data_IF_895398565856
#
_entry.id   IF_895398565856
#
_cell.length_a   1.000
_cell.length_b   1.000
_cell.length_c   1.000
_cell.angle_alpha   90.00
_cell.angle_beta   90.00
_cell.angle_gamma   90.00
#
_symmetry.space_group_name_H-M   'P 1'
#
loop_
_entity.id
_entity.type
_entity.pdbx_description
1 polymer ?
#
# COMPACT_ATOMS: atom_id res chain seq x y z
N UNK A 1 -0.61 12.76 -16.26
CA UNK A 1 -1.33 13.08 -14.79
C UNK A 1 -2.52 11.67 -15.19
N UNK A 2 -2.50 10.90 -13.82
CA UNK A 2 -2.84 9.85 -14.01
C UNK A 2 -3.94 10.08 -13.35
N UNK A 3 -5.48 10.16 -13.10
CA UNK A 3 -6.27 10.26 -12.05
C UNK A 3 -7.14 9.05 -11.40
N UNK A 4 -6.95 8.45 -10.22
CA UNK A 4 -6.98 7.87 -9.40
C UNK A 4 -8.09 7.91 -8.37
N UNK A 5 -8.89 7.20 -8.49
CA UNK A 5 -10.15 6.90 -7.11
C UNK A 5 -9.65 5.62 -6.43
N UNK A 6 -9.72 6.42 -4.77
CA UNK A 6 -9.74 5.06 -3.71
C UNK A 6 -10.29 3.96 -4.24
N UNK A 7 -10.27 2.89 -3.90
CA UNK A 7 -11.65 2.01 -3.69
C UNK A 7 -12.54 2.16 -2.29
N UNK A 8 -13.47 1.50 -2.48
CA UNK A 8 -14.64 1.13 -1.07
C UNK A 8 -13.56 0.64 0.10
N UNK A 9 -13.80 1.19 1.73
CA UNK A 9 -12.52 0.90 2.20
C UNK A 9 -13.32 -0.70 2.62
N UNK A 10 -14.83 -0.96 2.41
CA UNK A 10 -15.02 -2.46 2.58
C UNK A 10 -14.45 -3.13 1.66
N UNK A 11 -14.15 -3.39 0.12
CA UNK A 11 -13.74 -3.28 -0.89
C UNK A 11 -11.98 -3.89 -0.37
N UNK A 12 -11.54 -2.71 0.40
CA UNK A 12 -10.30 -3.03 0.64
C UNK A 12 -9.80 -3.71 1.87
N UNK A 13 -10.47 -3.67 2.62
CA UNK A 13 -10.62 -4.59 3.88
C UNK A 13 -10.61 -5.82 3.54
N UNK A 14 -12.23 -6.51 3.07
CA UNK A 14 -12.10 -7.76 2.39
C UNK A 14 -10.89 -8.21 1.27
N UNK A 15 -10.26 -7.37 0.44
CA UNK A 15 -8.68 -7.85 -0.33
C UNK A 15 -7.46 -8.09 1.31
N UNK A 16 -7.72 -7.44 2.13
CA UNK A 16 -6.52 -7.38 3.22
C UNK A 16 -6.88 -8.42 4.67
N UNK A 17 -7.98 -8.50 4.63
CA UNK A 17 -8.37 -9.35 6.18
C UNK A 17 -7.70 -10.28 6.26
N UNK A 18 -7.23 -11.23 5.55
CA UNK A 18 -6.30 -12.50 5.56
C UNK A 18 -5.04 -12.07 6.11
N UNK A 19 -4.26 -11.00 6.07
CA UNK A 19 -3.34 -10.73 6.68
C UNK A 19 -3.31 -10.07 8.17
N UNK A 20 -2.41 -9.99 8.72
CA UNK A 20 -2.48 -9.29 10.03
C UNK A 20 -1.11 -8.29 10.42
N UNK A 21 -0.10 -8.38 9.23
CA UNK A 21 0.41 -7.39 9.46
C UNK A 21 1.10 -6.34 7.90
N UNK A 22 0.30 -5.34 7.75
CA UNK A 22 0.64 -4.47 6.10
C UNK A 22 1.25 -3.54 6.21
N UNK A 23 1.89 -3.42 4.85
CA UNK A 23 2.90 -2.39 4.05
C UNK A 23 1.77 -1.28 3.64
N UNK A 24 1.57 -0.28 3.79
CA UNK A 24 0.44 0.60 3.07
C UNK A 24 2.08 1.88 1.71
N UNK A 25 1.83 1.33 0.93
CA UNK A 25 2.84 2.07 0.15
C UNK A 25 2.00 3.28 -0.58
N UNK A 26 2.10 4.77 -0.38
CA UNK A 26 2.16 5.49 -1.12
C UNK A 26 2.74 6.00 -1.90
N UNK A 27 2.39 7.07 -3.07
CA UNK A 27 3.17 6.72 -4.24
C UNK A 27 2.93 8.48 -4.49
N UNK A 28 4.53 9.06 -4.52
CA UNK A 28 4.13 10.73 -4.88
C UNK A 28 4.93 10.76 -6.00
N UNK A 29 4.23 10.19 -6.93
CA UNK A 29 4.34 10.17 -8.69
C UNK A 29 3.71 11.19 -9.34
N UNK A 30 2.80 10.85 -10.52
CA UNK A 30 1.52 11.32 -11.32
C UNK A 30 0.79 11.15 -11.05
N UNK A 31 -0.04 10.43 -10.10
CA UNK A 31 -1.51 10.34 -9.35
C UNK A 31 -2.26 11.64 -8.93
N UNK A 32 -3.13 11.86 -9.15
CA UNK A 32 -4.22 12.71 -9.01
C UNK A 32 -5.42 11.79 -8.15
N UNK A 33 -5.61 12.53 -7.18
CA UNK A 33 -5.08 13.44 -5.72
C UNK A 33 -3.71 12.52 -5.84
N UNK A 34 -2.94 13.53 -4.84
CA UNK A 34 -1.78 13.21 -3.92
C UNK A 34 -2.29 12.04 -3.13
N UNK A 35 -1.22 10.91 -3.75
CA UNK A 35 -1.12 9.67 -2.56
C UNK A 35 0.33 9.29 -1.57
N UNK A 36 0.64 10.16 -1.35
CA UNK A 36 1.84 10.45 -0.72
C UNK A 36 1.70 9.69 1.29
N UNK A 37 2.37 10.02 2.02
CA UNK A 37 2.67 9.76 2.84
C UNK A 37 0.93 10.10 4.14
N UNK A 38 0.27 11.15 3.60
CA UNK A 38 -0.71 11.50 4.15
C UNK A 38 -1.71 10.72 4.04
N UNK A 39 -2.20 10.19 2.78
CA UNK A 39 -3.27 9.83 2.36
C UNK A 39 -2.80 8.01 2.72
N UNK A 40 -1.72 7.68 2.30
CA UNK A 40 -1.27 6.26 3.18
C UNK A 40 -1.54 6.18 4.45
N UNK A 41 -1.14 7.09 5.21
CA UNK A 41 -1.35 6.68 6.73
C UNK A 41 -2.82 7.28 7.03
N UNK A 42 -3.95 7.85 6.60
CA UNK A 42 -5.29 7.70 6.08
C UNK A 42 -5.61 6.22 6.47
N UNK A 43 -5.80 5.82 5.25
CA UNK A 43 -6.20 4.72 4.60
C UNK A 43 -5.69 3.72 5.79
N UNK A 44 -4.32 3.21 6.42
CA UNK A 44 -3.85 3.10 7.36
C UNK A 44 -4.83 2.69 8.99
N UNK A 45 -4.83 4.13 9.19
CA UNK A 45 -5.74 3.99 10.38
C UNK A 45 -7.14 3.61 10.26
N UNK A 46 -8.21 4.16 8.87
CA UNK A 46 -8.98 3.35 8.65
C UNK A 46 -9.36 2.10 8.58
N UNK A 47 -8.47 1.58 8.09
CA UNK A 47 -8.29 0.15 7.90
C UNK A 47 -8.14 -0.83 9.30
N UNK A 48 -7.31 -0.40 10.37
CA UNK A 48 -7.02 -0.62 11.63
C UNK A 48 -8.04 -0.50 12.41
N UNK A 49 -9.12 0.97 12.31
CA UNK A 49 -10.20 0.94 13.21
C UNK A 49 -11.31 0.00 12.51
N UNK A 50 -11.17 -0.46 11.35
CA UNK A 50 -12.32 -1.48 10.81
C UNK A 50 -11.55 -2.54 11.21
N UNK A 51 -10.74 -3.07 11.09
CA UNK A 51 -10.00 -4.32 11.23
C UNK A 51 -10.53 -4.61 13.33
N UNK A 52 -10.12 -4.13 14.09
CA UNK A 52 -10.68 -3.59 15.82
C UNK A 52 -12.19 -3.89 15.75
N UNK A 53 -13.02 -3.03 14.48
CA UNK A 53 -14.25 -3.26 14.79
C UNK A 53 -14.80 -4.82 14.24
N UNK A 54 -14.19 -5.53 13.94
CA UNK A 54 -14.54 -6.83 13.26
C UNK A 54 -13.24 -8.08 14.66
N UNK A 55 -13.33 -7.30 15.35
CA UNK A 55 -12.50 -8.33 16.94
C UNK A 55 -11.04 -8.98 16.25
N UNK A 56 -10.46 -8.21 15.00
CA UNK A 56 -8.79 -8.24 14.38
C UNK A 56 -8.42 -7.35 14.74
N UNK A 57 -6.73 -7.40 15.45
CA UNK A 57 -5.75 -6.60 15.64
C UNK A 57 -5.06 -5.91 13.94
N UNK A 58 -4.60 -5.44 13.61
CA UNK A 58 -4.34 -5.14 11.89
C UNK A 58 -3.03 -3.98 12.41
N UNK A 59 -1.83 -4.66 12.13
CA UNK A 59 -0.44 -3.98 12.51
C UNK A 59 -0.13 -3.34 10.82
N UNK A 60 0.15 -2.17 10.73
CA UNK A 60 0.34 -1.45 9.89
C UNK A 60 1.36 -0.30 9.50
N UNK A 61 2.14 -0.01 8.69
CA UNK A 61 2.94 1.23 8.25
C UNK A 61 2.57 1.64 7.50
N UNK A 62 2.58 3.15 7.27
CA UNK A 62 2.88 3.65 5.59
C UNK A 62 4.06 4.35 5.35
N UNK A 63 4.60 4.14 4.54
CA UNK A 63 6.03 4.44 3.57
C UNK A 63 5.19 5.56 2.20
N UNK A 64 6.26 5.77 1.71
CA UNK A 64 6.01 6.78 0.60
C UNK A 64 7.60 6.55 -0.49
N UNK A 65 6.80 6.18 -2.02
CA UNK A 65 7.90 5.68 -2.87
C UNK A 65 7.56 6.91 -3.79
N UNK A 66 8.47 7.59 -4.16
CA UNK A 66 8.71 8.66 -5.13
C UNK A 66 8.24 8.32 -6.47
N UNK A 67 8.23 7.12 -7.39
CA UNK A 67 7.86 6.74 -7.89
C UNK A 67 7.96 5.36 -7.77
N UNK A 68 6.56 4.69 -7.58
CA UNK A 68 6.32 2.86 -8.08
C UNK A 68 6.54 2.36 -8.55
N UNK A 69 6.08 2.89 -9.94
CA UNK A 69 6.47 2.32 -11.59
C UNK A 69 8.01 2.35 -11.99
N UNK A 70 9.16 2.97 -11.43
CA UNK A 70 10.14 2.77 -11.38
C UNK A 70 11.39 1.57 -10.36
N UNK A 71 11.81 1.02 -11.13
CA UNK A 71 11.83 -0.26 -10.83
C UNK A 71 12.90 -0.05 -9.20
N UNK A 72 13.71 0.53 -9.84
CA UNK A 72 14.78 1.46 -9.03
C UNK A 72 14.55 1.75 -7.51
N UNK A 73 13.89 2.91 -7.99
CA UNK A 73 13.25 3.15 -6.63
C UNK A 73 12.46 2.43 -5.70
N UNK A 74 11.36 1.62 -6.70
CA UNK A 74 10.47 1.09 -5.86
C UNK A 74 11.19 -0.04 -5.26
N UNK A 75 11.98 -1.02 -5.44
CA UNK A 75 13.14 -1.47 -4.99
C UNK A 75 13.46 -1.44 -3.75
N UNK A 76 14.47 -0.20 -4.01
CA UNK A 76 15.08 0.26 -2.81
C UNK A 76 14.48 0.56 -1.71
N UNK A 77 13.22 1.29 -2.07
CA UNK A 77 12.26 2.29 -1.17
C UNK A 77 11.57 1.00 -0.46
N UNK A 78 11.17 0.08 -0.89
CA UNK A 78 10.02 -0.89 -0.32
C UNK A 78 11.01 -1.97 0.50
N UNK A 79 12.08 -2.48 -0.64
CA UNK A 79 13.64 -3.78 0.09
C UNK A 79 13.00 -3.89 1.65
N UNK A 80 13.50 -2.92 2.39
CA UNK A 80 13.85 -2.99 3.59
C UNK A 80 12.80 -3.35 4.79
N UNK A 81 11.11 -3.30 4.27
CA UNK A 81 10.10 -3.81 5.19
C UNK A 81 9.36 -5.37 4.72
N UNK A 82 9.85 -5.83 3.33
CA UNK A 82 9.57 -6.55 2.84
C UNK A 82 9.37 -8.51 3.69
N UNK A 83 10.52 -8.45 4.84
CA UNK A 83 10.67 -9.65 5.33
C UNK A 83 9.50 -9.29 6.83
N UNK A 84 9.07 -7.96 6.89
CA UNK A 84 8.46 -7.59 8.11
C UNK A 84 6.65 -7.60 7.73
N UNK A 85 6.70 -7.24 6.74
CA UNK A 85 5.00 -7.46 6.35
C UNK A 85 4.57 -8.47 5.76
N UNK A 86 3.01 -8.83 5.59
CA UNK A 86 3.08 -10.00 4.91
C UNK A 86 1.92 -9.50 3.84
N UNK A 87 1.57 -8.25 3.30
CA UNK A 87 0.63 -7.91 2.23
C UNK A 87 1.42 -6.12 1.89
N UNK A 88 1.39 -5.50 0.65
CA UNK A 88 1.31 -4.74 0.24
C UNK A 88 0.30 -3.77 -0.24
N UNK A 89 -0.43 -2.76 0.45
CA UNK A 89 -1.20 -2.13 0.43
C UNK A 89 -0.52 -0.88 -1.18
N UNK A 90 -0.89 -1.20 -2.40
CA UNK A 90 -0.33 0.54 -2.85
C UNK A 90 -1.51 1.13 -3.66
N UNK A 91 -1.25 2.58 -3.14
CA UNK A 91 -1.97 3.49 -3.34
C UNK A 91 -1.55 4.24 -4.48
N UNK A 92 -0.98 3.72 -5.87
CA UNK A 92 -0.28 3.88 -7.00
C UNK A 92 -1.31 3.97 -8.22
N UNK A 93 -1.43 4.43 -9.33
CA UNK A 93 -1.85 3.74 -10.49
C UNK A 93 -1.54 2.21 -11.09
N UNK A 94 -2.36 1.86 -12.27
CA UNK A 94 -1.96 0.07 -12.23
C UNK A 94 -0.43 0.22 -12.42
N UNK A 95 0.26 0.99 -13.55
CA UNK A 95 1.83 0.81 -13.92
C UNK A 95 2.48 0.80 -12.07
N UNK A 96 2.50 1.45 -11.29
CA UNK A 96 3.21 1.00 -10.26
C UNK A 96 2.78 0.00 -9.27
N UNK A 97 1.40 -0.64 -9.37
CA UNK A 97 1.37 -1.89 -8.78
C UNK A 97 1.32 -2.80 -9.55
N UNK A 98 1.64 -2.78 -10.94
CA UNK A 98 2.17 -3.99 -11.72
C UNK A 98 3.78 -4.49 -11.62
N UNK A 99 4.39 -2.84 -11.19
CA UNK A 99 5.79 -2.49 -10.98
C UNK A 99 5.87 -3.45 -9.57
N UNK A 100 5.72 -3.01 -8.58
CA UNK A 100 5.99 -3.66 -7.29
C UNK A 100 6.01 -5.25 -7.38
N UNK A 101 4.55 -5.90 -7.80
CA UNK A 101 4.20 -7.42 -7.70
C UNK A 101 5.29 -8.03 -8.99
N UNK A 102 5.66 -7.01 -10.19
CA UNK A 102 7.25 -7.67 -10.37
C UNK A 102 8.10 -8.01 -9.80
N UNK A 103 8.95 -6.95 -8.69
CA UNK A 103 10.05 -6.66 -7.96
C UNK A 103 10.04 -7.78 -6.76
N UNK A 104 8.78 -8.14 -6.58
CA UNK A 104 8.38 -8.62 -5.54
C UNK A 104 8.22 -10.06 -5.29
N UNK A 105 7.95 -10.91 -6.78
CA UNK A 105 7.52 -11.69 -7.28
C UNK A 105 7.56 -13.32 -6.07
N UNK A 106 8.92 -13.31 -5.70
CA UNK A 106 9.49 -14.23 -5.03
C UNK A 106 9.42 -14.69 -3.55
N UNK A 107 8.98 -13.30 -3.35
CA UNK A 107 8.81 -12.92 -1.67
C UNK A 107 7.37 -12.67 -1.09
N UNK A 108 5.88 -12.47 -1.62
CA UNK A 108 4.97 -11.95 -1.04
C UNK A 108 3.76 -12.42 -2.01
#
# INVERSE_FOLDING_TARGET
MIITKLKDIDEIYEMIKPYSKILIAGCDGCCQPPRSINEAKVLGQMLELKSKMNGKNLTWKAITVLRQCDDRIAGTTVRPYIDEYEAIVSLACGLGVSMLSRIFEDTL
#
